data_IF_344785355920
#
_entry.id   IF_344785355920
#
_cell.length_a   1.000
_cell.length_b   1.000
_cell.length_c   1.000
_cell.angle_alpha   90.00
_cell.angle_beta   90.00
_cell.angle_gamma   90.00
#
_symmetry.space_group_name_H-M   'P 1'
#
loop_
_entity.id
_entity.type
_entity.pdbx_description
1 polymer ?
#
# COMPACT_ATOMS: atom_id res chain seq x y z
N UNK A 1 -6.00 11.13 5.27
CA UNK A 1 -5.13 10.44 4.29
C UNK A 1 -5.93 8.93 4.48
N UNK A 2 -5.72 8.16 3.26
CA UNK A 2 -6.32 6.92 2.99
C UNK A 2 -6.05 6.17 2.21
N UNK A 3 -5.34 4.88 2.72
CA UNK A 3 -4.36 3.97 2.11
C UNK A 3 -5.65 2.93 1.14
N UNK A 4 -4.92 2.64 -0.03
CA UNK A 4 -6.20 1.78 -1.11
C UNK A 4 -4.78 0.79 -1.82
N UNK A 5 -5.53 -0.41 -2.43
CA UNK A 5 -5.22 -1.24 -2.63
C UNK A 5 -5.96 -1.26 -3.88
N UNK A 6 -5.22 -2.49 -5.40
CA UNK A 6 -5.78 -2.78 -6.41
C UNK A 6 -5.40 -4.32 -6.64
N UNK A 7 -6.35 -5.25 -7.11
CA UNK A 7 -6.31 -6.21 -7.35
C UNK A 7 -5.76 -6.86 -9.15
N UNK A 8 -4.91 -7.62 -9.25
CA UNK A 8 -4.94 -8.19 -10.24
C UNK A 8 -6.42 -8.71 -10.58
N UNK A 9 -7.18 -8.71 -11.85
CA UNK A 9 -8.42 -9.32 -12.49
C UNK A 9 -8.24 -11.01 -12.44
N UNK A 10 -6.92 -11.17 -13.01
CA UNK A 10 -6.42 -12.96 -13.30
C UNK A 10 -6.36 -13.89 -12.17
N UNK A 11 -5.16 -12.79 -11.46
CA UNK A 11 -4.55 -13.64 -10.34
C UNK A 11 -4.70 -13.50 -8.97
N UNK A 12 -5.73 -12.42 -8.54
CA UNK A 12 -6.27 -12.02 -7.53
C UNK A 12 -5.82 -11.75 -6.40
N UNK A 13 -3.80 -11.12 -6.82
CA UNK A 13 -3.57 -10.62 -5.85
C UNK A 13 -3.55 -9.04 -5.71
N UNK A 14 -2.67 -8.48 -5.18
CA UNK A 14 -2.62 -7.22 -4.47
C UNK A 14 -1.66 -6.64 -5.63
N UNK A 15 -1.83 -5.79 -6.89
CA UNK A 15 -0.85 -5.34 -7.35
C UNK A 15 -0.82 -3.83 -7.61
N UNK A 16 -1.41 -2.91 -6.90
CA UNK A 16 -1.42 -1.79 -6.63
C UNK A 16 -1.67 -1.35 -5.67
N UNK A 17 -0.71 -0.11 -4.39
CA UNK A 17 -1.13 0.47 -3.31
C UNK A 17 -0.55 1.82 -3.39
N UNK A 18 -1.49 2.63 -2.85
CA UNK A 18 -1.65 4.36 -2.84
C UNK A 18 -2.46 4.66 -1.69
N UNK A 19 -1.92 6.09 -1.60
CA UNK A 19 -2.71 7.03 -0.49
C UNK A 19 -2.92 8.26 -1.39
N UNK A 20 -4.38 8.27 -0.65
CA UNK A 20 -5.51 9.41 -1.40
C UNK A 20 -5.72 10.59 -0.50
N UNK A 21 -6.21 11.94 -0.41
CA UNK A 21 -7.06 12.58 0.41
C UNK A 21 -8.41 12.73 0.26
N UNK A 22 -8.74 12.09 -1.41
CA UNK A 22 -9.90 11.81 -1.34
C UNK A 22 -10.47 10.54 -2.29
N UNK A 23 -10.96 9.70 -2.07
CA UNK A 23 -10.84 9.00 -2.71
C UNK A 23 -11.57 8.31 -4.01
N UNK A 24 -12.99 9.32 -3.87
CA UNK A 24 -13.60 9.26 -5.01
C UNK A 24 -13.10 9.78 -6.15
N UNK A 25 -12.13 10.70 -6.19
CA UNK A 25 -11.47 11.78 -7.45
C UNK A 25 -10.63 10.51 -7.78
N UNK A 26 -9.49 9.84 -6.63
CA UNK A 26 -8.57 9.01 -6.94
C UNK A 26 -9.30 7.69 -8.05
N UNK A 27 -10.41 7.48 -7.27
CA UNK A 27 -10.89 6.04 -7.83
C UNK A 27 -11.09 6.79 -9.47
N UNK A 28 -11.31 7.78 -10.50
CA UNK A 28 -11.38 8.36 -11.38
C UNK A 28 -10.05 8.15 -12.18
N UNK A 29 -9.22 8.68 -11.18
CA UNK A 29 -8.19 9.02 -11.84
C UNK A 29 -7.24 8.26 -12.27
N UNK A 30 -7.65 7.30 -11.31
CA UNK A 30 -6.66 5.92 -11.43
C UNK A 30 -7.40 5.10 -12.51
N UNK A 31 -8.39 4.57 -12.67
CA UNK A 31 -9.58 4.13 -13.77
C UNK A 31 -9.19 4.68 -15.12
N UNK A 32 -8.57 6.09 -15.19
CA UNK A 32 -8.67 6.79 -16.43
C UNK A 32 -7.09 6.54 -17.01
N UNK A 33 -5.84 6.69 -15.93
CA UNK A 33 -4.67 6.66 -16.35
C UNK A 33 -4.20 5.22 -16.16
N UNK A 34 -4.69 4.16 -15.88
CA UNK A 34 -4.20 2.82 -15.25
C UNK A 34 -4.89 1.60 -16.00
N UNK A 35 -6.26 2.38 -15.91
CA UNK A 35 -6.90 0.82 -15.88
C UNK A 35 -7.29 0.09 -15.00
N UNK A 36 -6.78 0.07 -13.64
CA UNK A 36 -7.19 -0.03 -12.77
C UNK A 36 -8.38 0.48 -11.53
N UNK A 37 -8.80 -0.37 -11.08
CA UNK A 37 -9.97 0.02 -9.58
C UNK A 37 -9.46 -0.50 -8.51
N UNK A 38 -9.42 0.90 -7.73
CA UNK A 38 -9.34 1.31 -6.66
C UNK A 38 -10.06 0.26 -5.57
N UNK A 39 -9.75 0.02 -3.97
CA UNK A 39 -10.20 -0.28 -2.83
C UNK A 39 -9.61 0.38 -1.46
N UNK A 40 -10.26 1.44 -1.25
CA UNK A 40 -10.26 1.88 0.54
C UNK A 40 -9.68 0.18 1.12
N UNK A 41 -8.97 0.46 1.88
CA UNK A 41 -8.06 -0.40 3.23
C UNK A 41 -8.99 -0.09 4.28
N UNK A 42 -9.81 -1.59 4.78
CA UNK A 42 -10.67 -1.16 6.08
C UNK A 42 -9.91 -0.66 6.77
N UNK A 43 -10.47 0.22 7.75
CA UNK A 43 -9.31 0.77 9.00
C UNK A 43 -7.98 1.29 8.73
N UNK A 44 -7.97 1.64 7.35
CA UNK A 44 -6.52 2.46 7.16
C UNK A 44 -6.84 3.79 6.51
N UNK A 45 -8.00 4.24 7.28
CA UNK A 45 -8.54 5.70 7.03
C UNK A 45 -8.46 7.08 7.91
N UNK A 46 -8.46 8.20 7.23
CA UNK A 46 -8.28 9.19 8.27
C UNK A 46 -6.38 9.22 8.92
N UNK A 47 -5.96 8.90 8.08
CA UNK A 47 -4.17 8.83 9.10
C UNK A 47 -3.57 10.27 8.69
N UNK A 48 -2.78 10.26 9.01
CA UNK A 48 -1.79 11.62 8.99
C UNK A 48 -0.86 11.03 7.77
N UNK A 49 -0.50 12.16 7.10
CA UNK A 49 0.07 11.93 5.88
C UNK A 49 1.36 11.01 6.32
N UNK A 50 2.01 11.52 7.12
CA UNK A 50 3.16 10.52 7.68
C UNK A 50 2.93 8.79 7.78
N UNK A 51 2.18 8.58 8.65
CA UNK A 51 1.54 7.28 8.84
C UNK A 51 0.80 6.50 7.49
N UNK A 52 0.34 7.80 6.67
CA UNK A 52 -0.14 6.93 5.17
C UNK A 52 0.87 6.78 4.43
N UNK A 53 2.17 7.28 4.78
CA UNK A 53 3.39 6.64 3.41
C UNK A 53 3.71 6.09 4.28
N UNK A 54 3.73 5.85 5.83
CA UNK A 54 4.29 4.51 6.50
C UNK A 54 4.01 3.19 6.40
N UNK A 55 2.35 3.35 6.08
CA UNK A 55 1.75 2.00 5.65
C UNK A 55 1.87 1.73 4.28
N UNK A 56 1.47 2.40 3.54
CA UNK A 56 1.96 2.09 2.05
C UNK A 56 3.12 1.72 1.95
N UNK A 57 4.17 2.32 2.65
CA UNK A 57 6.18 1.83 2.23
C UNK A 57 5.86 0.29 2.96
N UNK A 58 5.21 -0.51 3.83
CA UNK A 58 5.22 -1.34 4.46
C UNK A 58 4.68 -2.46 3.80
N UNK A 59 3.43 -1.87 3.05
CA UNK A 59 2.63 -3.06 1.81
C UNK A 59 3.34 -3.10 0.93
N UNK A 60 4.34 -2.08 0.45
CA UNK A 60 5.38 -2.51 -0.19
C UNK A 60 6.12 -3.16 -0.64
N UNK A 61 6.71 -2.96 0.63
CA UNK A 61 7.51 -4.06 1.05
C UNK A 61 6.80 -5.74 1.47
N UNK A 62 5.82 -5.87 1.66
CA UNK A 62 4.93 -7.06 1.77
C UNK A 62 4.59 -7.90 0.82
N UNK A 63 4.28 -6.71 -0.04
CA UNK A 63 4.03 -7.34 -2.19
C UNK A 63 5.14 -7.26 -2.57
N UNK A 64 5.73 -6.20 -2.01
CA UNK A 64 7.01 -6.13 -3.26
C UNK A 64 6.58 -5.69 -4.97
N UNK A 65 8.24 -5.16 -5.59
CA UNK A 65 7.35 -4.29 -6.71
C UNK A 65 8.24 -5.31 -7.73
N UNK A 66 7.28 -5.24 -8.91
CA UNK A 66 7.37 -6.10 -10.11
C UNK A 66 8.85 -5.98 -10.25
N UNK A 67 9.66 -5.22 -10.49
CA UNK A 67 10.81 -5.26 -11.13
C UNK A 67 11.75 -6.06 -9.98
N UNK A 68 11.17 -6.27 -8.62
CA UNK A 68 11.98 -6.99 -7.59
C UNK A 68 11.13 -8.42 -7.50
N UNK A 69 10.35 -9.04 -8.25
CA UNK A 69 9.56 -10.43 -8.55
C UNK A 69 8.45 -10.12 -7.68
N UNK A 70 8.18 -8.92 -7.22
CA UNK A 70 6.64 -8.94 -6.21
C UNK A 70 5.33 -8.95 -7.31
N UNK A 71 4.35 -8.20 -6.81
CA UNK A 71 3.31 -8.39 -7.50
C UNK A 71 2.57 -6.86 -7.85
N UNK A 72 3.56 -5.52 -6.75
CA UNK A 72 3.10 -4.54 -7.57
C UNK A 72 3.37 -3.68 -8.91
N UNK A 73 2.81 -3.30 -9.65
CA UNK A 73 2.59 -2.15 -10.97
C UNK A 73 3.42 -1.02 -10.50
N UNK A 74 3.22 -0.45 -9.38
CA UNK A 74 4.31 0.56 -8.44
C UNK A 74 5.56 0.73 -9.14
N UNK A 75 5.97 1.68 -9.91
CA UNK A 75 7.14 2.01 -10.27
C UNK A 75 8.48 2.60 -9.56
N UNK A 76 7.98 2.85 -8.29
CA UNK A 76 8.85 3.40 -7.45
C UNK A 76 8.09 2.74 -5.55
N UNK A 77 8.76 3.32 -5.06
CA UNK A 77 8.58 3.24 -3.29
C UNK A 77 8.03 4.86 -2.85
N UNK A 78 7.25 4.84 -1.94
CA UNK A 78 6.67 5.96 -1.29
C UNK A 78 7.62 6.85 -0.42
N UNK A 79 8.77 6.09 0.44
CA UNK A 79 10.01 6.53 1.11
C UNK A 79 10.67 5.72 0.28
N UNK A 80 11.91 6.73 -0.04
CA UNK A 80 13.35 6.43 -0.85
C UNK A 80 13.81 5.55 0.11
N UNK A 81 14.64 4.39 -0.44
CA UNK A 81 15.53 3.12 -0.13
C UNK A 81 16.45 3.73 0.78
N UNK A 82 17.20 4.95 0.28
CA UNK A 82 18.31 5.64 1.00
C UNK A 82 18.10 6.55 1.89
N UNK A 83 16.76 6.50 2.18
CA UNK A 83 16.06 7.48 3.33
C UNK A 83 16.47 6.89 4.51
N UNK A 84 17.00 7.90 5.44
CA UNK A 84 17.11 7.14 6.62
C UNK A 84 16.28 6.38 7.73
N UNK A 85 15.10 7.36 7.35
CA UNK A 85 14.10 7.23 8.60
C UNK A 85 13.23 6.03 7.86
N UNK A 86 13.46 5.53 6.47
CA UNK A 86 12.76 4.31 5.98
C UNK A 86 12.45 2.62 6.75
N UNK A 87 13.54 2.41 8.08
CA UNK A 87 13.16 1.42 8.73
C UNK A 87 12.10 1.34 9.69
N UNK A 88 12.50 2.94 10.81
CA UNK A 88 11.43 3.67 11.64
C UNK A 88 10.08 3.73 10.87
N UNK A 89 9.75 4.18 9.47
CA UNK A 89 8.63 4.18 8.94
C UNK A 89 8.07 2.52 8.50
N UNK A 90 8.91 2.02 8.52
CA UNK A 90 8.40 0.72 7.92
C UNK A 90 8.05 -0.18 9.03
N UNK A 91 8.52 0.24 10.25
CA UNK A 91 8.25 -0.51 11.34
C UNK A 91 6.46 0.08 11.95
N UNK A 92 6.82 1.43 11.96
CA UNK A 92 5.41 2.06 11.88
C UNK A 92 3.76 1.62 11.24
N UNK A 93 4.39 1.64 10.05
CA UNK A 93 3.47 1.41 9.00
C UNK A 93 3.16 -0.43 9.48
N UNK A 94 3.91 -1.34 9.43
CA UNK A 94 3.75 -2.50 10.53
C UNK A 94 2.91 -2.19 11.67
N UNK A 95 2.64 -1.54 12.44
CA UNK A 95 2.15 -1.40 13.50
C UNK A 95 0.87 -0.87 13.07
N UNK A 96 0.50 -0.33 12.32
CA UNK A 96 -0.74 0.00 11.70
C UNK A 96 -1.44 -0.44 11.70
N UNK A 97 -0.47 -1.71 10.08
CA UNK A 97 -1.22 -2.58 9.83
C UNK A 97 -2.09 -3.63 10.54
N UNK A 98 -1.05 -4.01 11.95
CA UNK A 98 -1.46 -5.11 12.51
C UNK A 98 -2.58 -4.14 13.49
N UNK A 99 -2.43 -2.96 13.74
CA UNK A 99 -4.04 -2.69 15.05
C UNK A 99 -5.07 -2.02 13.85
N UNK A 100 -5.30 -2.46 12.46
CA UNK A 100 -6.18 -2.54 11.83
C UNK A 100 -6.65 -3.74 11.18
N UNK A 101 -6.11 -5.09 11.94
CA UNK A 101 -5.82 -6.26 11.99
C UNK A 101 -5.84 -6.92 9.71
N UNK A 102 -5.18 -6.28 9.37
CA UNK A 102 -4.77 -5.87 8.01
C UNK A 102 -4.76 -7.64 7.75
N UNK A 103 -5.55 -7.84 6.85
CA UNK A 103 -5.85 -9.39 6.47
C UNK A 103 -5.01 -10.08 4.99
N UNK A 104 -4.49 -8.98 4.46
CA UNK A 104 -3.54 -9.17 3.64
C UNK A 104 -2.05 -10.16 4.04
N UNK A 105 -2.00 -9.80 5.25
CA UNK A 105 -0.76 -10.40 6.03
C UNK A 105 -1.08 -11.73 6.28
N UNK A 106 -2.18 -12.69 6.24
CA UNK A 106 -2.10 -14.19 6.66
C UNK A 106 -1.08 -15.00 5.89
N UNK A 107 -0.05 -14.53 5.18
CA UNK A 107 0.71 -15.62 4.45
C UNK A 107 2.38 -14.84 5.12
N UNK A 108 2.28 -14.03 6.11
CA UNK A 108 3.81 -13.63 6.78
C UNK A 108 3.61 -13.94 8.12
N UNK A 109 4.14 -15.70 8.16
CA UNK A 109 4.61 -15.89 9.31
C UNK A 109 5.83 -15.19 9.29
N UNK A 110 5.60 -14.42 10.52
CA UNK A 110 7.50 -14.07 10.48
C UNK A 110 7.81 -15.02 12.02
N UNK A 111 8.53 -16.13 11.47
CA UNK A 111 9.04 -17.36 12.46
C UNK A 111 10.28 -16.43 13.66
#
# INVERSE_FOLDING_TARGET
MSVYRSFDENTKEVNYIGITNNVERRTYEQLRARNIRIEPIFGLNNLSEYDARATEQALIEIHGLQKNGGTLMNRINSIAKTNPIKADAVKRGLEILKENEYDGLKDIIIE
#
